data_IF_498853786069
#
_entry.id   IF_498853786069
#
_cell.length_a   1.000
_cell.length_b   1.000
_cell.length_c   1.000
_cell.angle_alpha   90.00
_cell.angle_beta   90.00
_cell.angle_gamma   90.00
#
_symmetry.space_group_name_H-M   'P 1'
#
loop_
_entity.id
_entity.type
_entity.pdbx_description
1 polymer ?
#
# COMPACT_ATOMS: atom_id res chain seq x y z
N UNK A 1 -19.04 -2.94 -10.18
CA UNK A 1 -19.72 -2.10 -9.69
C UNK A 1 -20.87 -2.40 -9.72
N UNK A 2 -21.74 -2.52 -8.13
CA UNK A 2 -23.03 -2.97 -8.25
C UNK A 2 -23.87 -1.77 -8.11
N UNK A 3 -25.39 -1.16 -8.87
CA UNK A 3 -26.08 0.00 -8.24
C UNK A 3 -26.32 0.36 -7.11
N UNK A 4 -26.50 -0.90 -6.04
CA UNK A 4 -26.27 -0.62 -4.38
C UNK A 4 -25.21 0.51 -4.18
N UNK A 5 -23.69 -0.20 -4.72
CA UNK A 5 -23.00 0.81 -4.69
C UNK A 5 -22.62 2.13 -4.37
N UNK A 6 -23.62 2.63 -5.82
CA UNK A 6 -23.72 4.62 -6.06
C UNK A 6 -24.99 4.66 -5.60
N UNK A 7 -25.70 4.00 -5.34
CA UNK A 7 -26.93 4.60 -4.68
C UNK A 7 -26.24 4.52 -2.95
N UNK A 8 -25.77 4.15 -2.25
CA UNK A 8 -25.41 4.29 -0.92
C UNK A 8 -24.30 5.43 -1.10
N UNK A 9 -23.67 5.40 -1.64
CA UNK A 9 -22.72 6.79 -2.18
C UNK A 9 -23.14 7.90 -2.34
N UNK A 10 -24.23 7.35 -3.28
CA UNK A 10 -25.08 8.94 -3.58
C UNK A 10 -26.19 9.61 -2.42
N UNK A 11 -26.53 8.27 -1.56
CA UNK A 11 -27.58 8.77 -0.23
C UNK A 11 -26.70 9.31 0.07
N UNK A 12 -25.16 8.92 0.62
CA UNK A 12 -24.42 9.48 1.77
C UNK A 12 -23.98 11.46 1.22
N UNK A 13 -24.12 11.21 -0.12
CA UNK A 13 -23.30 12.65 -0.74
C UNK A 13 -24.75 13.41 -0.72
N UNK A 14 -26.28 12.87 -0.68
CA UNK A 14 -27.26 13.39 -0.98
C UNK A 14 -28.23 13.52 0.10
N UNK A 15 -27.90 12.97 1.07
CA UNK A 15 -28.94 13.21 2.98
C UNK A 15 -28.29 13.35 3.57
N UNK A 16 -28.27 14.67 4.03
CA UNK A 16 -28.31 14.93 5.28
C UNK A 16 -28.53 14.31 6.59
N UNK A 17 -29.48 13.15 6.36
CA UNK A 17 -30.07 12.57 7.99
C UNK A 17 -29.11 11.38 7.85
N UNK A 18 -29.02 11.12 6.74
CA UNK A 18 -27.71 9.90 7.06
C UNK A 18 -26.37 10.40 6.90
N UNK A 19 -25.64 11.08 6.79
CA UNK A 19 -24.62 12.03 7.26
C UNK A 19 -24.86 12.40 8.50
N UNK A 20 -26.15 12.52 9.55
CA UNK A 20 -26.24 13.16 10.63
C UNK A 20 -26.23 11.86 11.73
N UNK A 21 -25.99 11.29 11.15
CA UNK A 21 -25.96 9.44 11.84
C UNK A 21 -24.52 9.02 12.62
N UNK A 22 -23.37 9.97 11.55
CA UNK A 22 -21.80 9.69 12.23
C UNK A 22 -22.01 11.25 12.72
N UNK A 23 -21.91 11.11 14.33
CA UNK A 23 -21.55 12.71 15.27
C UNK A 23 -20.12 12.74 14.54
N UNK A 24 -19.99 14.45 15.24
CA UNK A 24 -18.40 14.51 14.80
C UNK A 24 -17.47 13.63 15.58
N UNK A 25 -16.27 12.93 14.75
CA UNK A 25 -15.54 12.37 14.97
C UNK A 25 -14.99 12.50 16.09
N UNK A 26 -15.13 11.43 16.93
CA UNK A 26 -15.17 10.97 18.60
C UNK A 26 -13.59 11.48 19.56
N UNK A 27 -12.84 11.27 17.99
CA UNK A 27 -11.06 11.81 19.02
C UNK A 27 -10.48 12.83 17.39
N UNK A 28 -9.69 13.15 17.73
CA UNK A 28 -9.14 13.86 16.35
C UNK A 28 -7.87 12.75 16.45
N UNK A 29 -7.93 13.00 14.76
CA UNK A 29 -6.78 11.75 13.98
C UNK A 29 -5.12 12.50 14.91
N UNK A 30 -4.27 11.29 15.42
CA UNK A 30 -3.35 12.18 15.78
C UNK A 30 -2.23 10.85 14.94
N UNK A 31 -1.08 11.10 14.97
CA UNK A 31 0.33 10.46 14.98
C UNK A 31 0.43 9.56 16.04
N UNK A 32 1.00 8.07 15.75
CA UNK A 32 1.05 6.69 16.58
C UNK A 32 2.77 6.57 15.75
N UNK A 33 3.59 5.79 16.82
CA UNK A 33 4.84 5.70 16.00
C UNK A 33 4.79 4.08 15.57
N UNK A 34 5.84 3.55 14.68
CA UNK A 34 5.64 2.43 14.09
C UNK A 34 5.61 1.37 15.57
N UNK A 35 4.79 0.26 15.49
CA UNK A 35 4.76 -0.63 16.22
C UNK A 35 5.98 -1.00 16.58
N UNK A 36 6.03 -1.62 18.23
CA UNK A 36 7.36 -1.60 18.59
C UNK A 36 7.93 -3.30 18.67
N UNK A 37 6.34 -3.93 18.36
CA UNK A 37 6.46 -5.34 18.06
C UNK A 37 6.35 -5.56 16.31
N UNK A 38 7.31 -5.74 16.27
CA UNK A 38 8.03 -5.73 14.80
C UNK A 38 7.08 -6.03 14.02
N UNK A 39 7.33 -5.82 12.74
CA UNK A 39 6.46 -6.12 11.33
C UNK A 39 6.15 -7.91 11.65
N UNK A 40 4.89 -7.84 11.52
CA UNK A 40 4.83 -9.82 11.21
C UNK A 40 5.77 -9.80 9.76
N UNK A 41 6.59 -10.79 9.91
CA UNK A 41 7.69 -10.95 9.17
C UNK A 41 7.05 -11.39 7.38
N UNK A 42 7.62 -10.74 6.82
CA UNK A 42 7.00 -11.00 5.05
C UNK A 42 7.08 -12.45 5.22
N UNK A 43 6.08 -13.05 4.21
CA UNK A 43 6.81 -14.08 4.09
C UNK A 43 7.13 -14.56 2.80
N UNK A 44 7.77 -15.62 2.79
CA UNK A 44 9.49 -15.88 2.13
C UNK A 44 8.85 -16.19 0.62
N UNK A 45 9.46 -15.25 -0.37
CA UNK A 45 9.07 -15.34 -1.92
C UNK A 45 9.78 -16.76 -2.17
N UNK A 46 8.83 -17.20 -3.02
CA UNK A 46 9.62 -18.27 -3.80
C UNK A 46 10.54 -17.72 -5.18
N UNK A 47 11.71 -17.85 -5.40
CA UNK A 47 12.96 -18.10 -6.41
C UNK A 47 12.26 -18.06 -7.60
N UNK A 48 12.50 -17.10 -8.49
CA UNK A 48 12.04 -17.56 -9.83
C UNK A 48 13.54 -17.72 -10.63
N UNK A 49 13.58 -18.55 -11.95
CA UNK A 49 14.68 -18.71 -12.10
C UNK A 49 14.59 -17.41 -13.43
N UNK A 50 15.38 -15.97 -13.33
CA UNK A 50 15.47 -15.02 -13.71
C UNK A 50 17.13 -15.34 -14.65
N UNK A 51 17.32 -14.99 -15.71
CA UNK A 51 18.25 -14.95 -16.42
C UNK A 51 18.68 -13.38 -16.42
N UNK A 52 19.29 -13.38 -15.85
CA UNK A 52 20.31 -11.87 -15.62
C UNK A 52 21.46 -11.76 -16.15
N UNK A 53 22.04 -10.34 -16.85
CA UNK A 53 23.08 -10.25 -17.21
C UNK A 53 23.78 -9.02 -17.56
N UNK A 54 24.81 -8.34 -17.05
CA UNK A 54 25.05 -7.11 -16.52
C UNK A 54 25.10 -6.74 -15.45
N UNK A 55 25.31 -5.43 -15.15
CA UNK A 55 25.16 -4.44 -14.23
C UNK A 55 23.81 -3.28 -13.62
N UNK A 56 23.03 -3.22 -14.63
CA UNK A 56 22.20 -2.72 -14.71
C UNK A 56 20.69 -3.17 -13.51
N UNK A 57 20.02 -2.28 -12.99
CA UNK A 57 19.19 -2.76 -12.13
C UNK A 57 17.43 -2.86 -12.78
N UNK A 58 17.10 -3.34 -12.47
CA UNK A 58 15.30 -3.74 -13.00
C UNK A 58 14.48 -3.41 -11.78
N UNK A 59 14.11 -2.13 -11.65
CA UNK A 59 13.23 -1.66 -10.52
C UNK A 59 11.91 -1.83 -11.24
N UNK A 60 10.93 -3.15 -10.31
CA UNK A 60 9.67 -3.35 -10.79
C UNK A 60 8.88 -3.06 -9.71
N UNK A 61 7.75 -2.01 -10.26
CA UNK A 61 6.97 -1.42 -9.10
C UNK A 61 5.52 -1.27 -9.72
N UNK A 62 4.83 -2.77 -9.04
CA UNK A 62 3.51 -3.34 -9.32
C UNK A 62 2.41 -2.18 -8.44
N UNK A 63 2.13 -1.18 -9.04
CA UNK A 63 1.06 0.04 -8.70
C UNK A 63 1.24 0.70 -9.65
N UNK A 64 0.05 1.91 -10.44
CA UNK A 64 0.22 2.63 -11.29
C UNK A 64 -0.09 3.76 -10.24
N UNK A 65 0.07 3.38 -9.18
CA UNK A 65 0.13 5.19 -8.14
C UNK A 65 1.47 5.64 -8.20
N UNK A 66 1.94 7.37 -9.14
CA UNK A 66 2.42 8.45 -9.84
C UNK A 66 3.81 7.85 -8.12
N UNK A 67 3.05 8.44 -7.32
CA UNK A 67 3.93 8.84 -5.98
C UNK A 67 4.38 8.23 -5.47
N UNK A 68 3.63 6.75 -5.60
CA UNK A 68 4.10 5.60 -4.81
C UNK A 68 5.35 4.82 -5.99
N UNK A 69 5.37 5.22 -6.95
CA UNK A 69 6.51 4.86 -8.19
C UNK A 69 7.57 5.85 -8.15
N UNK A 70 7.49 7.49 -8.44
CA UNK A 70 8.73 8.29 -7.89
C UNK A 70 9.26 7.86 -6.50
N UNK A 71 8.48 7.58 -5.35
CA UNK A 71 8.99 7.43 -3.98
C UNK A 71 9.73 6.09 -3.95
N UNK A 72 9.77 5.07 -4.80
CA UNK A 72 10.47 3.70 -4.62
C UNK A 72 11.69 4.24 -5.43
N UNK A 73 11.39 4.21 -7.04
CA UNK A 73 12.36 4.63 -8.00
C UNK A 73 13.35 5.33 -7.28
N UNK A 74 13.24 7.13 -7.13
CA UNK A 74 13.93 7.76 -6.32
C UNK A 74 14.99 7.00 -5.13
N UNK A 75 14.16 6.69 -4.30
CA UNK A 75 14.79 5.35 -3.28
C UNK A 75 15.92 4.90 -3.76
N UNK A 76 15.63 3.82 -4.52
CA UNK A 76 16.59 3.01 -5.33
C UNK A 76 17.85 3.55 -5.66
N UNK A 77 17.53 4.58 -6.68
CA UNK A 77 18.37 5.56 -7.63
C UNK A 77 19.42 5.98 -6.63
N UNK A 78 18.90 6.50 -5.01
CA UNK A 78 19.69 7.35 -4.47
C UNK A 78 20.33 6.16 -3.80
N UNK A 79 20.03 5.29 -3.25
CA UNK A 79 20.98 3.95 -2.39
C UNK A 79 21.71 3.25 -3.65
N UNK A 80 21.97 3.23 -4.96
CA UNK A 80 22.19 2.42 -5.71
C UNK A 80 23.13 3.67 -6.55
N UNK A 81 24.09 4.82 -6.77
CA UNK A 81 23.94 5.82 -7.57
C UNK A 81 25.61 5.57 -8.45
N UNK A 82 25.32 3.98 -8.80
CA UNK A 82 26.72 3.80 -8.96
C UNK A 82 26.05 2.44 -10.62
N UNK A 83 25.07 2.30 -10.53
CA UNK A 83 23.94 1.36 -10.88
C UNK A 83 22.92 2.45 -11.98
N UNK A 84 22.83 2.14 -13.25
CA UNK A 84 21.76 2.60 -13.98
C UNK A 84 20.20 1.69 -13.58
N UNK A 85 19.22 2.23 -12.82
CA UNK A 85 17.96 2.08 -12.38
C UNK A 85 17.09 2.04 -13.68
N UNK A 86 16.69 0.85 -13.93
CA UNK A 86 15.37 1.00 -15.07
C UNK A 86 13.99 1.44 -14.62
N UNK A 87 13.21 1.72 -14.16
CA UNK A 87 12.07 1.58 -13.79
C UNK A 87 11.01 0.47 -14.74
N UNK A 88 10.30 0.03 -14.10
CA UNK A 88 9.28 -1.16 -14.83
C UNK A 88 7.73 -0.93 -13.73
N UNK A 89 6.86 -0.18 -14.70
CA UNK A 89 5.88 -0.13 -13.66
C UNK A 89 4.52 -1.29 -14.15
N UNK A 90 4.02 -2.05 -13.70
CA UNK A 90 2.92 -3.51 -13.85
C UNK A 90 1.98 -2.70 -12.90
N UNK A 91 0.72 -3.01 -13.96
CA UNK A 91 -0.80 -3.13 -12.84
C UNK A 91 -1.38 -4.60 -12.56
N UNK A 92 -1.08 -4.77 -11.10
CA UNK A 92 -1.86 -6.28 -10.88
C UNK A 92 -2.10 -5.62 -9.55
N UNK A 93 -3.45 -6.89 -9.13
CA UNK A 93 -4.17 -6.89 -8.11
C UNK A 93 -3.80 -7.21 -6.83
N UNK A 94 -3.64 -6.34 -5.64
CA UNK A 94 -3.44 -7.20 -4.27
C UNK A 94 -4.12 -8.17 -3.86
N UNK A 95 -5.35 -8.44 -4.71
CA UNK A 95 -6.34 -9.65 -3.79
C UNK A 95 -6.37 -9.37 -2.64
N UNK A 96 -6.51 -8.16 -1.99
CA UNK A 96 -6.91 -8.21 -0.56
C UNK A 96 -7.91 -6.91 -0.36
N UNK A 97 -9.21 -6.62 -1.10
CA UNK A 97 -10.24 -5.72 -1.62
C UNK A 97 -9.28 -4.31 -1.70
N UNK A 98 -10.22 -3.46 -1.48
CA UNK A 98 -9.85 -1.73 -1.75
C UNK A 98 -9.37 -1.63 -0.22
N UNK A 99 -9.40 -2.07 0.86
CA UNK A 99 -9.36 -1.55 1.99
C UNK A 99 -8.85 -2.97 2.62
N UNK A 100 -7.68 -3.04 2.85
CA UNK A 100 -6.75 -3.82 3.66
C UNK A 100 -6.84 -3.77 4.61
N UNK A 101 -7.23 -4.62 5.91
CA UNK A 101 -7.25 -4.85 7.57
C UNK A 101 -6.21 -5.88 7.59
N UNK A 102 -5.42 -5.24 8.86
CA UNK A 102 -5.11 -6.21 9.47
C UNK A 102 -3.63 -6.68 8.61
N UNK A 103 -3.05 -7.91 8.73
CA UNK A 103 -2.40 -8.96 7.55
C UNK A 103 -2.75 -8.74 6.51
N UNK A 104 -4.00 -8.56 5.88
CA UNK A 104 -4.24 -8.27 4.65
C UNK A 104 -3.24 -7.31 3.96
N UNK A 105 -2.95 -6.21 4.95
CA UNK A 105 -1.43 -5.10 4.28
C UNK A 105 -0.44 -6.00 4.01
N UNK A 106 -0.23 -7.00 4.62
CA UNK A 106 1.23 -7.85 4.14
C UNK A 106 1.30 -8.61 3.29
N UNK A 107 -0.56 -9.40 3.52
CA UNK A 107 -0.59 -10.22 2.01
C UNK A 107 -0.82 -9.54 1.23
N UNK A 108 -1.36 -8.20 0.73
CA UNK A 108 -1.80 -7.28 -0.14
C UNK A 108 -0.20 -6.95 -1.05
N UNK A 109 0.96 -6.86 0.16
CA UNK A 109 1.94 -6.73 -0.59
C UNK A 109 2.21 -7.74 -0.76
N UNK A 110 2.58 -8.85 -0.51
CA UNK A 110 3.48 -10.39 -1.24
C UNK A 110 3.01 -10.33 -2.25
N UNK A 111 1.33 -10.30 -2.61
CA UNK A 111 0.35 -11.14 -3.67
C UNK A 111 1.05 -9.96 -5.01
N UNK A 112 1.50 -8.47 -4.52
CA UNK A 112 1.99 -7.42 -5.41
C UNK A 112 3.52 -8.14 -6.51
N UNK A 113 4.21 -7.69 -5.45
CA UNK A 113 5.49 -8.50 -5.58
C UNK A 113 5.53 -10.16 -6.09
N UNK A 114 4.45 -11.21 -6.14
CA UNK A 114 4.27 -12.50 -6.83
C UNK A 114 4.26 -12.58 -8.34
N UNK A 115 2.64 -11.86 -8.08
CA UNK A 115 2.35 -11.37 -9.61
C UNK A 115 3.24 -10.59 -10.32
N UNK A 116 4.37 -9.75 -9.72
CA UNK A 116 4.85 -8.97 -10.83
C UNK A 116 6.14 -10.07 -11.03
N UNK A 117 6.87 -11.10 -10.40
CA UNK A 117 7.88 -11.94 -10.58
C UNK A 117 7.08 -12.70 -11.30
N UNK A 118 5.80 -13.49 -11.64
CA UNK A 118 5.75 -14.44 -12.01
C UNK A 118 5.56 -13.55 -13.60
N UNK A 119 5.35 -12.43 -13.88
CA UNK A 119 4.93 -11.26 -15.16
C UNK A 119 6.39 -11.73 -15.70
N UNK A 120 7.48 -11.35 -14.73
CA UNK A 120 9.00 -11.21 -15.63
C UNK A 120 9.49 -13.50 -15.65
N UNK A 121 8.40 -14.21 -15.94
CA UNK A 121 8.31 -15.56 -16.43
C UNK A 121 8.71 -15.70 -17.90
N UNK A 122 7.68 -14.38 -18.81
CA UNK A 122 7.20 -14.51 -19.62
C UNK A 122 8.67 -14.38 -21.01
N UNK A 123 8.53 -15.14 -21.78
CA UNK A 123 9.55 -15.24 -22.65
C UNK A 123 9.78 -13.73 -23.71
N UNK A 124 9.21 -12.81 -23.29
CA UNK A 124 9.38 -11.19 -23.69
C UNK A 124 10.18 -11.11 -22.70
N UNK A 125 10.19 -11.23 -21.33
CA UNK A 125 11.04 -10.58 -20.47
C UNK A 125 12.23 -11.33 -20.41
N UNK A 126 12.45 -12.63 -20.69
CA UNK A 126 13.75 -13.24 -21.40
C UNK A 126 14.41 -12.49 -22.16
N UNK A 127 13.97 -11.87 -22.91
CA UNK A 127 14.83 -11.25 -24.42
C UNK A 127 15.19 -9.39 -23.61
N UNK A 128 14.14 -9.23 -22.81
CA UNK A 128 14.63 -8.02 -22.13
C UNK A 128 16.07 -7.90 -21.03
N UNK A 129 16.33 -8.94 -20.45
CA UNK A 129 16.77 -8.87 -19.63
C UNK A 129 18.47 -8.37 -20.35
N UNK A 130 18.94 -9.51 -21.19
CA UNK A 130 19.97 -9.52 -21.94
C UNK A 130 19.92 -7.81 -22.62
N UNK A 131 19.01 -7.75 -23.65
CA UNK A 131 19.25 -6.68 -24.72
C UNK A 131 19.40 -5.22 -23.61
N UNK A 132 18.67 -5.02 -22.21
CA UNK A 132 18.92 -3.94 -21.54
C UNK A 132 20.13 -4.16 -19.85
N UNK A 133 20.89 -5.44 -20.60
CA UNK A 133 22.47 -5.38 -19.36
C UNK A 133 21.93 -5.50 -18.12
N UNK A 134 20.54 -5.99 -17.23
CA UNK A 134 19.72 -6.24 -16.69
C UNK A 134 20.97 -7.22 -15.40
N UNK A 135 21.45 -6.98 -14.59
CA UNK A 135 22.31 -8.05 -13.75
C UNK A 135 21.89 -8.02 -12.17
N UNK A 136 20.39 -7.46 -11.76
CA UNK A 136 20.12 -7.52 -10.57
C UNK A 136 18.26 -6.91 -11.06
N UNK A 137 17.33 -7.47 -10.27
CA UNK A 137 16.05 -7.21 -10.07
C UNK A 137 15.65 -7.21 -8.95
N UNK A 138 14.98 -5.97 -8.43
CA UNK A 138 14.31 -5.73 -7.11
C UNK A 138 12.65 -5.18 -7.72
N UNK A 139 11.90 -5.96 -6.92
CA UNK A 139 10.55 -5.39 -6.62
C UNK A 139 10.27 -4.87 -5.82
N UNK A 140 9.65 -3.62 -5.81
CA UNK A 140 8.89 -2.67 -4.64
C UNK A 140 7.66 -2.42 -4.52
N UNK A 141 6.93 -3.01 -3.48
CA UNK A 141 5.47 -2.55 -2.99
C UNK A 141 5.03 -1.66 -2.16
N UNK A 142 4.25 -0.86 -2.18
CA UNK A 142 3.76 -0.46 -0.82
C UNK A 142 2.54 -0.53 -0.82
N UNK A 143 1.86 -1.05 0.23
CA UNK A 143 0.73 -1.19 0.49
C UNK A 143 -0.30 -0.39 1.48
N UNK A 144 -1.40 0.02 1.66
CA UNK A 144 -1.48 0.44 2.91
C UNK A 144 -3.00 -0.12 3.49
N UNK A 145 -2.83 -0.12 4.82
CA UNK A 145 -3.81 -0.67 5.60
C UNK A 145 -4.30 -0.46 7.08
N UNK A 146 -5.80 -0.83 7.49
CA UNK A 146 -6.05 -0.20 8.78
C UNK A 146 -5.60 -1.50 9.49
N UNK A 147 -5.10 -1.11 10.64
CA UNK A 147 -4.95 -2.13 11.77
C UNK A 147 -6.07 -1.79 12.80
N UNK A 148 -6.99 -3.43 12.97
CA UNK A 148 -8.33 -2.78 13.89
C UNK A 148 -7.91 -3.83 15.00
N UNK A 149 -7.23 -4.88 15.14
CA UNK A 149 -6.77 -5.81 15.73
C UNK A 149 -6.12 -5.68 17.27
N UNK A 150 -6.02 -4.32 17.98
CA UNK A 150 -5.41 -4.41 18.85
C UNK A 150 -6.21 -3.26 19.67
N UNK A 151 -6.42 -4.37 20.66
CA UNK A 151 -8.20 -3.89 21.95
C UNK A 151 -7.88 -2.71 22.91
N UNK A 152 -6.49 -2.05 22.98
CA UNK A 152 -5.89 -0.77 23.59
C UNK A 152 -6.27 0.29 22.44
N UNK A 153 -5.80 0.31 21.25
CA UNK A 153 -5.63 1.54 20.35
C UNK A 153 -6.70 1.30 19.58
N UNK A 154 -6.84 3.24 19.36
CA UNK A 154 -7.49 3.36 18.18
C UNK A 154 -7.17 2.65 16.68
N UNK A 155 -8.16 2.46 16.16
CA UNK A 155 -7.77 1.58 14.58
C UNK A 155 -6.60 2.59 13.59
N UNK A 156 -6.07 2.13 12.95
CA UNK A 156 -4.78 3.07 12.38
C UNK A 156 -4.58 2.84 10.98
N UNK A 157 -4.20 3.76 9.94
CA UNK A 157 -3.70 3.80 8.64
C UNK A 157 -2.11 3.68 8.75
N UNK A 158 -1.58 2.33 8.44
CA UNK A 158 -0.32 2.08 8.80
C UNK A 158 0.08 1.72 6.93
N UNK A 159 1.60 2.14 6.09
CA UNK A 159 1.85 1.76 5.01
C UNK A 159 2.93 0.82 5.26
N UNK A 160 2.87 -0.67 4.64
CA UNK A 160 3.96 -0.74 4.62
C UNK A 160 4.73 -0.67 3.01
N UNK A 161 6.00 -1.01 3.62
CA UNK A 161 7.27 -0.86 1.75
C UNK A 161 7.49 -2.08 2.07
N UNK A 162 7.56 -2.14 1.28
CA UNK A 162 8.79 -4.00 1.15
C UNK A 162 9.82 -3.61 -0.29
N UNK A 163 10.54 -3.94 -0.28
CA UNK A 163 11.74 -4.34 -1.54
C UNK A 163 12.51 -5.75 -1.42
N UNK A 164 12.10 -6.48 -2.73
CA UNK A 164 12.37 -7.67 -2.45
C UNK A 164 13.39 -7.99 -3.70
N UNK A 165 14.66 -7.96 -3.56
CA UNK A 165 15.88 -8.68 -4.36
C UNK A 165 15.94 -9.85 -4.82
N UNK A 166 15.48 -9.89 -5.83
CA UNK A 166 15.14 -11.47 -6.69
C UNK A 166 16.18 -12.09 -7.43
N UNK A 167 16.71 -11.57 -7.79
CA UNK A 167 18.25 -12.00 -8.24
C UNK A 167 19.33 -12.76 -6.73
N UNK A 168 18.94 -12.22 -5.44
CA UNK A 168 19.59 -12.43 -4.21
C UNK A 168 18.73 -13.54 -3.48
N UNK A 169 17.14 -13.61 -3.64
CA UNK A 169 16.48 -13.82 -2.84
C UNK A 169 16.34 -13.04 -1.22
N UNK A 170 16.70 -11.81 -1.71
CA UNK A 170 16.71 -11.24 0.04
C UNK A 170 16.01 -10.35 -0.43
N UNK A 171 15.45 -10.00 1.16
CA UNK A 171 13.31 -9.12 1.86
C UNK A 171 13.90 -8.00 2.72
N UNK A 172 13.22 -6.90 2.67
CA UNK A 172 13.60 -5.52 3.44
C UNK A 172 12.43 -5.38 3.45
N UNK A 173 11.61 -5.12 4.81
CA UNK A 173 10.16 -4.41 4.77
C UNK A 173 10.21 -3.29 6.01
N UNK A 174 9.58 -2.03 5.65
CA UNK A 174 9.63 -1.44 6.84
C UNK A 174 8.19 -0.98 7.16
N UNK A 175 7.43 -0.23 8.10
CA UNK A 175 6.00 0.38 8.41
C UNK A 175 6.02 1.86 8.88
N UNK A 176 5.65 2.48 7.89
CA UNK A 176 5.70 3.95 8.03
C UNK A 176 4.83 4.35 9.73
N UNK A 177 4.98 5.09 10.28
CA UNK A 177 3.94 6.18 11.37
C UNK A 177 2.73 6.03 10.73
N UNK A 178 1.94 6.10 12.30
CA UNK A 178 0.34 5.52 11.79
C UNK A 178 -0.25 6.82 11.99
N UNK A 179 -0.97 6.18 11.37
CA UNK A 179 -2.75 7.95 11.72
C UNK A 179 -3.48 7.01 12.61
N UNK A 180 -4.25 7.58 12.88
CA UNK A 180 -5.22 7.20 14.20
C UNK A 180 -6.43 7.36 13.09
N UNK A 181 -7.89 6.94 13.32
CA UNK A 181 -9.15 6.73 12.82
C UNK A 181 -10.12 6.49 13.72
N UNK A 182 -11.02 7.72 13.84
CA UNK A 182 -12.09 7.24 14.49
C UNK A 182 -13.03 6.14 14.40
N UNK A 183 -13.21 5.04 15.68
CA UNK A 183 -13.68 3.88 15.27
C UNK A 183 -14.94 3.61 14.18
N UNK A 184 -15.91 5.17 14.35
CA UNK A 184 -16.85 4.79 13.69
C UNK A 184 -16.71 5.04 11.89
N UNK A 185 -15.58 5.21 11.50
CA UNK A 185 -15.23 5.63 10.02
C UNK A 185 -15.08 3.67 9.35
N UNK A 186 -14.34 3.34 10.54
CA UNK A 186 -14.18 1.84 10.38
C UNK A 186 -15.40 1.33 10.39
N UNK A 187 -15.95 0.73 11.51
CA UNK A 187 -17.21 0.33 11.65
C UNK A 187 -18.68 0.55 10.18
N UNK A 188 -18.65 1.64 9.77
CA UNK A 188 -18.96 2.26 8.94
C UNK A 188 -18.74 1.55 7.49
N UNK A 189 -17.38 1.44 6.89
CA UNK A 189 -17.12 1.09 6.30
C UNK A 189 -16.91 -0.45 6.28
N UNK A 190 -17.05 -0.95 7.41
CA UNK A 190 -17.11 -2.31 7.10
C UNK A 190 -18.71 -2.65 6.96
N UNK A 191 -19.82 -1.67 6.95
CA UNK A 191 -21.14 -2.35 7.21
C UNK A 191 -21.52 -2.57 5.31
N UNK A 192 -20.74 -1.39 4.29
CA UNK A 192 -20.39 -2.26 3.14
C UNK A 192 -19.97 -2.94 2.62
N UNK A 193 -19.60 -4.58 3.74
CA UNK A 193 -18.69 -5.57 3.15
C UNK A 193 -17.73 -5.56 3.05
N UNK A 194 -17.34 -6.95 2.90
CA UNK A 194 -16.13 -7.58 2.44
C UNK A 194 -16.05 -8.35 1.14
N UNK A 195 -14.73 -8.32 0.48
CA UNK A 195 -14.67 -8.99 -0.43
C UNK A 195 -14.81 -10.73 -0.43
N UNK A 196 -16.03 -10.97 -1.23
CA UNK A 196 -15.99 -12.36 -0.79
C UNK A 196 -16.23 -13.28 0.78
N UNK A 197 -16.68 -12.07 1.30
CA UNK A 197 -16.94 -12.47 3.02
C UNK A 197 -14.98 -12.18 3.49
N UNK A 198 -14.31 -12.15 3.22
CA UNK A 198 -13.01 -12.09 4.24
C UNK A 198 -13.52 -10.64 4.95
N UNK A 199 -13.36 -10.96 6.28
CA UNK A 199 -13.41 -9.74 7.08
C UNK A 199 -11.78 -8.71 7.03
N UNK A 200 -10.56 -9.30 6.36
CA UNK A 200 -9.89 -8.18 6.14
C UNK A 200 -9.90 -7.84 4.98
N UNK A 201 -10.29 -7.72 4.06
CA UNK A 201 -10.61 -7.10 2.40
C UNK A 201 -12.19 -6.49 2.62
N UNK A 202 -11.85 -5.45 3.26
CA UNK A 202 -13.13 -4.11 2.72
C UNK A 202 -13.33 -3.81 1.21
N UNK A 203 -14.46 -3.60 1.17
CA UNK A 203 -14.93 -3.07 -0.12
C UNK A 203 -15.19 -1.45 -0.72
N UNK A 204 -14.77 -1.07 0.72
CA UNK A 204 -14.73 0.72 0.66
C UNK A 204 -13.54 1.20 1.36
N UNK A 205 -12.89 1.84 1.39
CA UNK A 205 -12.08 2.46 2.20
C UNK A 205 -12.14 3.13 3.10
N UNK A 206 -11.85 3.58 4.60
CA UNK A 206 -11.87 4.52 5.20
C UNK A 206 -11.76 5.95 5.26
N UNK A 207 -10.94 6.24 3.98
CA UNK A 207 -11.31 7.64 3.50
C UNK A 207 -12.45 7.90 2.89
N UNK A 208 -12.70 6.78 1.85
CA UNK A 208 -13.67 7.06 1.09
C UNK A 208 -15.00 7.55 2.03
N UNK A 209 -15.18 6.96 3.52
CA UNK A 209 -16.14 7.19 4.07
C UNK A 209 -15.68 9.19 4.86
N UNK A 210 -14.92 8.90 5.22
CA UNK A 210 -14.11 10.03 5.86
C UNK A 210 -14.46 11.17 4.65
N UNK A 211 -13.88 11.37 3.63
CA UNK A 211 -14.88 12.50 2.56
C UNK A 211 -15.99 12.59 2.67
N UNK A 212 -16.54 11.34 2.11
CA UNK A 212 -18.51 11.63 2.26
C UNK A 212 -18.25 12.36 3.26
N UNK A 213 -17.97 11.79 4.93
CA UNK A 213 -18.68 12.76 5.67
C UNK A 213 -18.42 14.34 5.70
N UNK A 214 -17.09 14.44 6.02
CA UNK A 214 -16.49 15.63 6.15
C UNK A 214 -17.00 16.80 4.99
N UNK A 215 -17.00 16.15 3.93
CA UNK A 215 -16.94 16.98 2.95
C UNK A 215 -16.04 17.84 2.54
N UNK A 216 -16.48 19.06 2.05
CA UNK A 216 -14.63 20.02 1.89
C UNK A 216 -13.38 19.47 1.25
N UNK A 217 -13.46 18.81 0.31
CA UNK A 217 -12.69 18.56 -0.49
C UNK A 217 -11.49 17.81 0.00
N UNK A 218 -11.90 16.71 0.79
CA UNK A 218 -10.99 16.17 1.45
C UNK A 218 -10.65 14.98 0.72
N UNK A 219 -9.22 14.95 0.29
CA UNK A 219 -8.78 14.09 -0.32
C UNK A 219 -8.94 12.48 0.01
N UNK A 220 -9.60 11.38 -0.14
CA UNK A 220 -9.64 10.04 0.31
C UNK A 220 -8.35 9.42 0.18
N UNK A 221 -7.31 9.67 -0.41
CA UNK A 221 -6.14 9.13 -0.52
C UNK A 221 -5.34 9.58 -0.21
N UNK A 222 -5.19 11.09 1.09
CA UNK A 222 -4.44 11.66 1.43
C UNK A 222 -5.28 11.94 2.61
N UNK A 223 -6.36 11.84 3.04
CA UNK A 223 -7.03 12.08 4.29
C UNK A 223 -5.92 12.77 5.63
N UNK A 224 -4.68 12.46 5.63
CA UNK A 224 -4.12 12.57 6.92
C UNK A 224 -3.67 13.65 6.52
N UNK A 225 -3.20 14.33 5.46
CA UNK A 225 -2.63 15.92 5.28
C UNK A 225 -3.85 16.59 6.07
N UNK A 226 -4.85 16.46 6.16
CA UNK A 226 -5.92 17.25 6.97
C UNK A 226 -6.40 17.17 7.83
N UNK A 227 -6.66 15.52 8.28
CA UNK A 227 -6.72 15.50 9.79
C UNK A 227 -5.55 15.23 10.99
N UNK A 228 -4.45 14.60 10.37
CA UNK A 228 -3.18 14.36 11.18
C UNK A 228 -2.10 15.15 10.93
N UNK A 229 -2.42 16.59 9.68
CA UNK A 229 -1.38 17.33 9.36
C UNK A 229 -0.28 16.65 8.59
N UNK A 230 -0.19 16.07 8.66
CA UNK A 230 1.07 14.93 7.74
C UNK A 230 0.35 14.46 6.45
N UNK A 231 0.95 14.41 5.47
CA UNK A 231 0.64 13.71 3.92
C UNK A 231 1.36 12.26 3.94
N UNK A 232 0.35 11.24 3.67
CA UNK A 232 0.93 9.43 4.03
C UNK A 232 1.93 9.48 2.85
N UNK A 233 2.26 10.58 1.97
CA UNK A 233 3.03 10.41 1.00
C UNK A 233 4.25 10.95 1.75
N UNK A 234 4.48 12.10 2.65
CA UNK A 234 5.69 12.28 3.63
C UNK A 234 5.75 11.18 4.59
N UNK A 235 4.58 9.96 5.65
CA UNK A 235 5.27 9.42 6.08
C UNK A 235 5.33 8.06 5.57
N UNK A 236 5.18 7.98 4.13
CA UNK A 236 6.02 6.67 3.55
C UNK A 236 7.44 7.21 2.88
N UNK A 237 8.03 8.29 3.07
CA UNK A 237 8.84 9.07 2.35
C UNK A 237 9.72 9.06 3.41
N UNK A 238 9.44 9.09 5.32
CA UNK A 238 10.12 8.73 5.82
C UNK A 238 10.87 7.60 6.11
N UNK A 239 9.56 6.34 5.97
CA UNK A 239 9.59 5.20 6.39
C UNK A 239 11.15 4.36 5.26
N UNK A 240 10.78 5.10 4.18
CA UNK A 240 11.88 4.20 2.80
C UNK A 240 13.27 4.80 3.69
N UNK A 241 13.39 6.13 3.24
CA UNK A 241 14.64 6.60 3.83
C UNK A 241 15.44 5.72 5.16
N UNK A 242 14.88 5.39 5.80
CA UNK A 242 14.97 4.19 6.78
C UNK A 242 15.77 2.90 6.19
N UNK A 243 14.73 2.28 4.90
CA UNK A 243 15.19 1.23 4.56
C UNK A 243 16.29 0.85 3.94
N UNK A 244 16.90 -0.36 3.88
CA UNK A 244 17.97 -0.57 3.24
C UNK A 244 17.69 -1.23 2.31
N UNK A 245 18.45 -0.32 0.70
CA UNK A 245 18.25 -1.67 -0.07
C UNK A 245 18.74 -3.18 -0.50
N UNK A 246 18.19 -4.01 -0.64
CA UNK A 246 18.52 -5.57 -0.61
C UNK A 246 19.44 -5.63 -1.39
N UNK A 247 20.68 -5.89 -0.98
CA UNK A 247 22.05 -6.37 -1.88
C UNK A 247 22.56 -7.52 -1.95
#
# INVERSE_FOLDING_TARGET
MTAAYVNEVIRLAASPSAMRSLAAPSRPSILVPVPASGLLEMPAFQQRALVTCGKDVLLVIPTENRQKVELLHKHVETCLPHATVQPLTLTVDSGVGEQPYDEAGIAGAYNRINAALDSLQSKKAAHFFPSKQIGTVIVGAIENFVQTKHVDDLPTDYGIIVLHNATQNKTVSCLTRGATIAPEYVERAHRFGFVNGNKGHGRITVGQIMAAHIGGGLDKADWQKTLAKVSRYQLLAEAVKALQVPR
#
